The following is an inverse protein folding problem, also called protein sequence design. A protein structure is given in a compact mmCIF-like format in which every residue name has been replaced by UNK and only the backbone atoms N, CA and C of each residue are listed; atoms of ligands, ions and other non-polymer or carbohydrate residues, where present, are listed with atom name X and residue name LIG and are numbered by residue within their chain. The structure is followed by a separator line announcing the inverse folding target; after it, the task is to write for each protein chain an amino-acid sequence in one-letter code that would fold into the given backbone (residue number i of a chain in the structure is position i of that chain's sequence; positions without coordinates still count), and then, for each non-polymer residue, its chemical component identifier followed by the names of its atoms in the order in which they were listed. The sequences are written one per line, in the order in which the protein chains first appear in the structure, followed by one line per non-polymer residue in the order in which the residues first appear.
data_IF_688152284525
#
_entry.id   IF_688152284525
#
_cell.length_a   1.000
_cell.length_b   1.000
_cell.length_c   1.000
_cell.angle_alpha   90.00
_cell.angle_beta   90.00
_cell.angle_gamma   90.00
#
_symmetry.space_group_name_H-M   'P 1'
#
loop_
_entity.id
_entity.type
_entity.pdbx_description
1 polymer ?
#
# COMPACT_ATOMS: atom_id res chain seq x y z
N UNK A 1 9.48 -9.40 -0.80
CA UNK A 1 7.99 -9.29 -1.63
C UNK A 1 8.78 -9.29 -2.98
N UNK A 2 7.59 -10.28 -3.89
CA UNK A 2 7.87 -10.59 -5.15
C UNK A 2 8.44 -8.94 -6.25
N UNK A 3 7.55 -8.06 -5.46
CA UNK A 3 7.80 -6.98 -6.10
C UNK A 3 8.96 -5.87 -5.60
N UNK A 4 9.43 -6.72 -4.86
CA UNK A 4 10.53 -5.48 -4.02
C UNK A 4 11.09 -4.83 -4.95
N UNK A 5 12.45 -6.03 -5.76
CA UNK A 5 12.98 -5.38 -6.66
C UNK A 5 12.12 -3.90 -7.81
N UNK A 6 11.00 -3.73 -8.38
CA UNK A 6 10.64 -2.79 -9.14
C UNK A 6 10.22 -1.90 -7.99
N UNK A 7 9.88 -2.04 -6.51
CA UNK A 7 9.62 -0.81 -5.72
C UNK A 7 11.11 -0.02 -5.37
N UNK A 8 12.00 -0.88 -5.28
CA UNK A 8 13.68 -0.70 -5.11
C UNK A 8 14.26 0.52 -6.13
N UNK A 9 13.62 -0.06 -7.39
CA UNK A 9 14.15 0.62 -8.61
C UNK A 9 13.40 2.01 -8.42
N UNK A 10 11.92 2.50 -8.16
CA UNK A 10 11.16 3.38 -8.65
C UNK A 10 11.74 4.23 -7.03
N UNK A 11 12.32 4.04 -6.16
CA UNK A 11 12.23 4.48 -4.90
C UNK A 11 13.25 5.99 -5.08
N UNK A 12 14.70 5.70 -5.80
CA UNK A 12 15.28 7.17 -5.91
C UNK A 12 15.06 8.50 -7.07
N UNK A 13 13.47 8.14 -7.57
CA UNK A 13 12.66 8.98 -8.71
C UNK A 13 11.64 9.85 -8.10
N UNK A 14 11.38 9.22 -6.91
CA UNK A 14 10.50 9.44 -5.78
C UNK A 14 11.36 10.42 -4.97
N UNK A 15 12.20 9.78 -4.49
CA UNK A 15 12.86 10.13 -3.02
C UNK A 15 14.73 10.27 -3.28
N UNK A 16 14.98 11.37 -4.48
CA UNK A 16 16.38 11.50 -4.66
C UNK A 16 17.42 11.38 -4.24
N UNK A 17 16.92 11.12 -2.42
CA UNK A 17 18.33 11.18 -1.48
C UNK A 17 17.99 9.81 -0.72
N UNK A 18 17.48 8.91 -1.50
CA UNK A 18 17.34 7.51 -0.34
C UNK A 18 18.82 6.79 -0.78
N UNK A 19 18.76 5.70 0.59
CA UNK A 19 20.03 5.11 0.67
C UNK A 19 19.88 4.27 0.02
N UNK A 20 20.62 3.75 -1.71
CA UNK A 20 20.50 3.01 -2.25
C UNK A 20 21.60 1.57 -1.88
N UNK A 21 22.18 1.89 -0.96
CA UNK A 21 23.45 1.01 -0.36
C UNK A 21 22.32 -0.03 -0.10
N UNK A 22 21.62 0.04 0.91
CA UNK A 22 20.76 -1.01 1.71
C UNK A 22 20.22 -2.45 1.26
N UNK A 23 20.17 -2.79 -0.01
CA UNK A 23 20.21 -3.47 -0.35
C UNK A 23 18.42 -3.40 -1.21
N UNK A 24 18.36 -4.12 -2.05
CA UNK A 24 16.69 -4.40 -2.44
C UNK A 24 15.76 -4.32 -1.40
N UNK A 25 15.70 -5.20 -0.53
CA UNK A 25 14.69 -5.34 0.69
C UNK A 25 14.81 -3.73 1.52
N UNK A 26 16.43 -2.91 1.71
CA UNK A 26 16.50 -2.32 2.58
C UNK A 26 15.77 -0.94 1.82
N UNK A 27 16.24 -0.82 0.80
CA UNK A 27 15.61 0.28 -0.33
C UNK A 27 14.16 -0.08 -0.53
N UNK A 28 13.44 -0.54 -0.89
CA UNK A 28 11.73 -1.20 -0.84
C UNK A 28 11.08 -0.85 0.89
N UNK A 29 11.78 -1.02 1.55
CA UNK A 29 11.71 -0.75 2.99
C UNK A 29 11.52 0.57 3.26
N UNK A 30 12.35 1.48 3.16
CA UNK A 30 12.69 2.78 3.34
C UNK A 30 11.70 3.39 2.27
N UNK A 31 11.41 3.29 0.75
CA UNK A 31 10.60 3.35 -0.06
C UNK A 31 9.13 3.88 0.37
N UNK A 32 8.70 2.80 1.06
CA UNK A 32 7.35 2.45 2.00
C UNK A 32 7.35 3.41 2.70
N UNK A 33 8.26 3.46 3.99
CA UNK A 33 8.29 4.45 5.24
C UNK A 33 8.28 5.88 4.44
N UNK A 34 9.00 6.37 3.63
CA UNK A 34 8.83 7.80 2.98
C UNK A 34 7.63 7.68 2.37
N UNK A 35 6.70 7.22 1.50
CA UNK A 35 5.55 7.21 1.32
C UNK A 35 4.57 7.52 2.37
N UNK A 36 4.82 6.42 3.93
CA UNK A 36 3.60 6.86 4.42
C UNK A 36 4.12 7.91 5.17
N UNK A 37 5.09 8.51 5.68
CA UNK A 37 5.65 9.72 6.34
C UNK A 37 5.68 11.33 5.91
N UNK A 38 5.67 11.06 4.03
CA UNK A 38 4.65 11.46 3.21
C UNK A 38 3.14 12.20 3.25
N UNK A 39 2.08 11.20 3.13
CA UNK A 39 1.15 10.80 3.45
C UNK A 39 0.83 11.97 4.28
N UNK A 40 1.58 11.75 5.80
CA UNK A 40 1.13 12.24 7.38
C UNK A 40 1.66 13.88 6.68
N UNK A 41 2.73 14.42 6.50
CA UNK A 41 3.21 15.88 5.82
C UNK A 41 2.65 16.70 4.93
N UNK A 42 1.90 15.89 3.96
CA UNK A 42 0.58 16.71 3.24
C UNK A 42 -0.19 16.52 3.70
N UNK A 43 -0.82 15.96 5.38
CA UNK A 43 -1.62 15.94 6.24
C UNK A 43 -3.19 15.38 5.58
N UNK A 44 -2.62 14.30 4.83
CA UNK A 44 -3.86 13.21 4.12
C UNK A 44 -4.32 12.45 5.38
N UNK A 45 -5.71 11.92 5.63
CA UNK A 45 -6.14 11.45 6.53
C UNK A 45 -5.39 9.69 6.08
N UNK A 46 -4.76 9.34 7.02
CA UNK A 46 -4.19 7.78 6.74
C UNK A 46 -5.00 6.70 7.73
N UNK A 47 -6.09 7.35 8.30
CA UNK A 47 -7.31 5.87 8.46
C UNK A 47 -8.69 6.10 7.83
N UNK A 48 -8.73 5.05 7.53
CA UNK A 48 -10.85 4.63 7.03
C UNK A 48 -11.25 5.57 8.01
N UNK A 49 -11.45 5.61 9.51
CA UNK A 49 -11.87 5.77 10.11
C UNK A 49 -12.07 7.43 10.04
N UNK A 50 -11.15 8.26 9.75
CA UNK A 50 -11.03 9.57 9.73
C UNK A 50 -11.79 10.35 8.38
N UNK A 51 -12.40 9.54 7.33
CA UNK A 51 -12.67 9.51 6.00
C UNK A 51 -14.41 9.33 6.04
N UNK A 52 -14.54 8.78 7.35
CA UNK A 52 -16.35 8.29 7.48
C UNK A 52 -16.69 7.08 7.53
N UNK A 53 -15.73 6.56 7.30
CA UNK A 53 -15.71 4.47 6.96
C UNK A 53 -16.08 4.25 8.19
N UNK A 54 -17.47 3.60 8.25
CA UNK A 54 -17.48 2.73 9.20
C UNK A 54 -16.28 1.12 9.09
N UNK A 55 -16.29 0.65 10.61
CA UNK A 55 -16.06 -1.08 10.74
C UNK A 55 -17.11 -2.07 9.97
N UNK A 56 -17.82 -1.68 10.12
CA UNK A 56 -18.77 -2.44 9.56
C UNK A 56 -19.17 -2.18 8.38
N UNK A 57 -18.38 -1.68 7.03
CA UNK A 57 -18.51 -1.12 5.77
C UNK A 57 -17.33 -2.03 5.44
N UNK A 58 -16.01 -2.45 6.30
CA UNK A 58 -14.92 -3.23 5.63
C UNK A 58 -15.20 -4.51 5.10
N UNK A 59 -16.43 -4.90 5.38
CA UNK A 59 -16.54 -6.61 4.96
C UNK A 59 -17.45 -6.62 3.17
N UNK A 60 -18.43 -5.36 3.52
CA UNK A 60 -18.70 -5.33 2.07
C UNK A 60 -17.32 -4.28 1.14
N UNK A 61 -16.48 -3.77 1.55
CA UNK A 61 -15.60 -2.64 1.04
C UNK A 61 -14.72 -4.36 0.35
N UNK A 62 -14.17 -5.32 0.55
CA UNK A 62 -13.73 -6.20 0.30
C UNK A 62 -14.35 -7.08 -0.44
N UNK A 63 -15.85 -7.70 -0.26
CA UNK A 63 -16.63 -8.03 -1.53
C UNK A 63 -16.54 -7.46 -2.82
N UNK A 64 -16.66 -5.59 -2.54
CA UNK A 64 -16.58 -4.82 -3.67
C UNK A 64 -15.59 -4.80 -4.42
N UNK A 65 -14.01 -4.65 -3.93
CA UNK A 65 -13.06 -4.80 -4.31
C UNK A 65 -12.74 -5.82 -5.34
N UNK A 66 -13.02 -7.67 -4.92
CA UNK A 66 -13.09 -8.42 -5.62
C UNK A 66 -13.72 -8.12 -6.74
N UNK A 67 -14.37 -7.35 -7.14
CA UNK A 67 -15.49 -6.98 -8.70
C UNK A 67 -14.41 -6.39 -9.57
N UNK A 68 -13.21 -5.52 -9.45
CA UNK A 68 -12.18 -4.87 -9.67
C UNK A 68 -10.81 -6.21 -10.56
N UNK A 69 -11.53 -6.83 -11.27
CA UNK A 69 -10.88 -7.53 -11.95
C UNK A 69 -9.59 -7.54 -12.73
N UNK A 70 -9.91 -6.24 -13.88
CA UNK A 70 -8.92 -6.20 -14.56
C UNK A 70 -7.35 -5.58 -13.58
N UNK A 71 -8.05 -4.87 -12.34
CA UNK A 71 -6.49 -4.52 -11.55
C UNK A 71 -6.22 -5.11 -10.92
N UNK A 72 -6.73 -6.19 -10.67
CA UNK A 72 -6.78 -7.23 -8.88
C UNK A 72 -5.42 -8.01 -10.29
N UNK A 73 -5.94 -8.97 -11.59
CA UNK A 73 -5.18 -9.05 -12.68
C UNK A 73 -3.44 -8.56 -12.76
N UNK A 74 -3.69 -7.30 -12.82
CA UNK A 74 -2.36 -6.12 -13.05
C UNK A 74 -1.57 -6.33 -11.41
N UNK A 75 -2.16 -6.58 -10.61
CA UNK A 75 -1.48 -6.45 -9.72
C UNK A 75 -0.21 -7.77 -8.84
N UNK A 76 1.00 -7.19 -9.13
CA UNK A 76 2.04 -7.80 -8.71
C UNK A 76 1.77 -9.31 -8.09
N UNK A 77 0.75 -9.32 -7.01
CA UNK A 77 0.43 -10.38 -6.00
C UNK A 77 -0.96 -10.80 -6.42
N UNK A 78 -1.21 -12.07 -5.98
CA UNK A 78 -2.92 -12.32 -6.14
C UNK A 78 -3.00 -11.66 -4.70
N UNK A 79 -4.46 -11.53 -4.62
CA UNK A 79 -4.98 -10.83 -3.53
C UNK A 79 -6.48 -11.59 -3.48
N UNK A 80 -6.50 -12.33 -2.35
CA UNK A 80 -8.04 -13.13 -1.91
C UNK A 80 -9.05 -11.70 -1.38
N UNK A 81 -10.30 -11.97 -1.35
CA UNK A 81 -11.16 -11.10 -0.62
C UNK A 81 -10.82 -11.36 1.09
N UNK A 82 -10.08 -12.51 1.65
CA UNK A 82 -9.49 -12.28 3.42
C UNK A 82 -8.10 -11.43 3.31
N UNK A 83 -7.63 -10.85 1.68
CA UNK A 83 -6.07 -10.91 2.17
C UNK A 83 -6.40 -9.05 1.97
N UNK A 84 -7.70 -8.58 0.68
CA UNK A 84 -8.58 -7.27 0.72
C UNK A 84 -9.24 -6.88 1.98
N UNK A 85 -9.45 -7.75 2.81
CA UNK A 85 -10.27 -7.23 4.20
C UNK A 85 -9.55 -6.95 5.43
N UNK A 86 -8.18 -8.04 5.26
CA UNK A 86 -6.81 -7.61 6.44
C UNK A 86 -6.64 -6.35 5.83
N UNK A 87 -6.10 -5.75 4.88
CA UNK A 87 -5.41 -4.58 4.15
C UNK A 87 -6.19 -3.41 4.92
N UNK A 88 -7.92 -3.90 4.64
CA UNK A 88 -8.95 -2.61 5.41
C UNK A 88 -8.91 -2.47 6.66
N UNK A 89 -8.52 -4.02 7.45
CA UNK A 89 -8.63 -3.62 9.08
C UNK A 89 -7.44 -3.19 9.37
N UNK A 90 -6.30 -3.14 8.84
CA UNK A 90 -4.99 -2.70 9.03
C UNK A 90 -4.82 -0.88 8.76
N UNK A 91 -5.67 -0.86 7.52
CA UNK A 91 -5.84 0.80 6.86
C UNK A 91 -7.20 1.70 8.13
N UNK A 92 -8.31 0.28 9.13
CA UNK A 92 -9.32 1.14 9.94
C UNK A 92 -8.51 2.20 10.75
#
# INVERSE_FOLDING_TARGET
PEAAHLYAELAPHAFPDIDMSAGTQGVCAQFIERLAALSADLGLKTRLREVGVSESDLPRMASDAMKQTRLLVNNPRDVSEADALSIYRAAY
#
